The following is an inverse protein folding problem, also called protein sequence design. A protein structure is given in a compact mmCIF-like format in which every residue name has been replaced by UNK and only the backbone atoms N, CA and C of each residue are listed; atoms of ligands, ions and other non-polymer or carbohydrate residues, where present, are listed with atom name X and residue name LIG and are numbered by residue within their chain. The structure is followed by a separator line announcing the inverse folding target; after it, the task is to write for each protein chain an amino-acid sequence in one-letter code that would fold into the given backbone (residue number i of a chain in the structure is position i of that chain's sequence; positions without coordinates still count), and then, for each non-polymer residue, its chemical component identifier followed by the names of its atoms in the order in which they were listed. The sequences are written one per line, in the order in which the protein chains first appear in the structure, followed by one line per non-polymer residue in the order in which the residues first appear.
data_IF_785087350879
#
_entry.id   IF_785087350879
#
_cell.length_a   1.000
_cell.length_b   1.000
_cell.length_c   1.000
_cell.angle_alpha   90.00
_cell.angle_beta   90.00
_cell.angle_gamma   90.00
#
_symmetry.space_group_name_H-M   'P 1'
#
loop_
_entity.id
_entity.type
_entity.pdbx_description
1 polymer ?
#
# COMPACT_ATOMS: atom_id res chain seq x y z
N UNK A 1 52.66 22.50 -29.48
CA UNK A 1 52.53 22.63 -28.01
C UNK A 1 51.50 22.04 -27.40
N UNK A 2 51.63 21.30 -26.46
CA UNK A 2 50.33 21.27 -25.77
C UNK A 2 49.97 22.45 -24.88
N UNK A 3 48.89 22.75 -24.71
CA UNK A 3 48.28 23.70 -24.13
C UNK A 3 46.88 23.38 -23.22
N UNK A 4 47.07 21.97 -22.12
CA UNK A 4 46.03 21.49 -21.46
C UNK A 4 45.47 22.00 -20.04
N UNK A 5 43.61 23.21 -20.66
CA UNK A 5 43.75 23.90 -20.15
C UNK A 5 42.65 23.24 -18.95
N UNK A 6 43.07 22.51 -18.44
CA UNK A 6 41.68 21.89 -16.80
C UNK A 6 41.25 23.13 -16.30
N UNK A 7 39.84 23.50 -16.42
CA UNK A 7 39.11 24.61 -15.96
C UNK A 7 37.91 24.51 -15.53
N UNK A 8 37.42 23.01 -14.89
CA UNK A 8 36.68 23.30 -13.40
C UNK A 8 35.81 23.79 -13.59
N UNK A 9 34.47 23.18 -13.94
CA UNK A 9 32.81 23.96 -13.56
C UNK A 9 32.69 22.73 -13.13
N UNK A 10 32.24 21.96 -11.66
CA UNK A 10 31.81 21.07 -11.47
C UNK A 10 30.16 21.09 -11.19
N UNK A 11 29.63 20.01 -11.48
CA UNK A 11 28.10 19.78 -11.76
C UNK A 11 26.97 20.60 -10.77
N UNK A 12 26.45 21.36 -11.20
CA UNK A 12 25.75 21.59 -10.08
C UNK A 12 24.25 20.41 -10.25
N UNK A 13 24.32 19.42 -9.11
CA UNK A 13 23.32 18.29 -9.24
C UNK A 13 22.68 19.08 -8.14
N UNK A 14 22.09 20.27 -8.21
CA UNK A 14 20.57 20.19 -7.08
C UNK A 14 19.53 18.75 -7.19
N UNK A 15 20.33 17.76 -6.27
CA UNK A 15 19.78 17.17 -5.90
C UNK A 15 18.84 17.34 -4.59
N UNK A 16 17.75 18.13 -5.36
CA UNK A 16 16.31 18.39 -4.87
C UNK A 16 15.95 16.90 -4.31
N UNK A 17 16.72 16.26 -2.82
CA UNK A 17 15.65 15.55 -2.29
C UNK A 17 14.24 15.75 -1.84
N UNK A 18 13.47 15.23 -2.77
CA UNK A 18 11.93 14.81 -2.63
C UNK A 18 12.17 14.19 -1.27
N UNK A 19 12.25 14.55 0.03
CA UNK A 19 11.92 14.43 1.47
C UNK A 19 10.54 13.36 0.97
N UNK A 20 10.10 12.49 0.25
CA UNK A 20 9.16 12.00 0.59
C UNK A 20 8.93 11.32 1.14
N UNK A 21 8.48 11.98 2.68
CA UNK A 21 7.44 11.73 3.89
C UNK A 21 6.84 10.87 3.46
N UNK A 22 6.77 9.41 3.35
CA UNK A 22 5.58 8.08 3.53
C UNK A 22 5.52 7.85 4.55
N UNK A 23 3.73 8.73 4.44
CA UNK A 23 2.64 8.42 5.36
C UNK A 23 2.46 6.93 5.42
N UNK A 24 2.43 6.44 6.93
CA UNK A 24 2.33 4.88 7.48
C UNK A 24 0.91 5.15 7.67
N UNK A 25 -0.07 3.88 7.50
CA UNK A 25 -1.21 4.12 7.98
C UNK A 25 -1.42 2.25 8.23
N UNK A 26 -2.45 2.12 9.35
CA UNK A 26 -3.08 0.79 9.96
C UNK A 26 -4.58 0.97 9.37
N UNK A 27 -5.13 -0.09 8.74
CA UNK A 27 -6.43 -0.12 8.44
C UNK A 27 -7.26 -1.25 8.91
N UNK A 28 -7.63 -0.50 9.83
CA UNK A 28 -9.26 -2.17 10.22
C UNK A 28 -9.72 -2.27 9.22
N UNK A 29 -9.59 -3.63 8.75
CA UNK A 29 -10.63 -3.95 7.56
C UNK A 29 -11.72 -4.91 8.20
N UNK A 30 -13.17 -5.00 7.36
CA UNK A 30 -13.70 -6.31 7.37
C UNK A 30 -14.01 -6.67 6.38
N UNK A 31 -13.91 -8.17 5.49
CA UNK A 31 -14.02 -8.18 4.12
C UNK A 31 -15.12 -9.53 4.30
N UNK A 32 -16.27 -9.64 3.22
CA UNK A 32 -16.73 -10.95 2.60
C UNK A 32 -16.20 -11.60 1.63
N UNK A 33 -16.38 -13.09 1.20
CA UNK A 33 -16.01 -13.46 0.01
C UNK A 33 -17.43 -14.74 0.23
N UNK A 34 -17.64 -14.95 -0.76
CA UNK A 34 -18.82 -15.85 -1.32
C UNK A 34 -17.86 -16.98 -1.28
N UNK A 35 -18.33 -18.35 -0.75
CA UNK A 35 -17.06 -19.77 -1.66
C UNK A 35 -18.03 -19.93 -1.82
N UNK A 36 -18.20 -20.92 -2.87
CA UNK A 36 -18.86 -22.26 -3.56
C UNK A 36 -18.17 -23.70 -3.04
N UNK A 37 -18.57 -24.07 -2.01
CA UNK A 37 -17.99 -25.55 -1.71
C UNK A 37 -19.29 -26.73 -2.19
N UNK A 38 -18.44 -27.72 -2.87
CA UNK A 38 -19.25 -28.58 -3.19
C UNK A 38 -19.13 -30.00 -2.22
N UNK A 39 -20.66 -30.21 -1.76
CA UNK A 39 -21.07 -31.07 -0.99
C UNK A 39 -21.60 -32.46 -1.38
N UNK A 40 -22.17 -33.27 -0.70
CA UNK A 40 -22.67 -34.68 -1.24
C UNK A 40 -24.27 -34.38 -2.07
N UNK A 41 -24.47 -33.15 -1.35
CA UNK A 41 -25.64 -32.63 -1.46
C UNK A 41 -26.17 -31.42 -2.34
N UNK A 42 -24.98 -31.27 -3.05
CA UNK A 42 -24.81 -30.28 -4.28
C UNK A 42 -24.15 -29.10 -3.86
N UNK A 43 -24.02 -28.01 -4.83
CA UNK A 43 -22.91 -26.71 -4.57
C UNK A 43 -24.02 -26.10 -3.89
N UNK A 44 -23.30 -25.25 -1.95
CA UNK A 44 -23.57 -24.96 -1.65
C UNK A 44 -22.58 -23.63 -1.33
N UNK A 45 -23.59 -22.46 -1.38
CA UNK A 45 -22.78 -21.20 -1.37
C UNK A 45 -22.76 -20.72 0.23
N UNK A 46 -21.56 -20.62 1.01
CA UNK A 46 -21.42 -19.74 1.64
C UNK A 46 -20.52 -18.90 1.98
N UNK A 47 -21.13 -17.67 2.79
CA UNK A 47 -20.59 -16.53 2.98
C UNK A 47 -19.16 -16.23 4.08
N UNK A 48 -18.14 -16.17 3.60
CA UNK A 48 -17.25 -16.63 4.33
C UNK A 48 -16.87 -14.92 5.21
N UNK A 49 -16.32 -14.51 5.80
CA UNK A 49 -15.94 -13.00 6.67
C UNK A 49 -14.34 -12.98 7.34
N UNK A 50 -14.12 -11.63 6.57
CA UNK A 50 -12.49 -11.82 7.14
C UNK A 50 -12.65 -10.24 8.19
N UNK A 51 -11.99 -10.28 8.81
CA UNK A 51 -11.39 -9.16 9.58
C UNK A 51 -9.85 -8.97 10.38
N UNK A 52 -9.32 -7.68 10.22
CA UNK A 52 -8.00 -7.73 10.78
C UNK A 52 -7.95 -6.47 10.59
N UNK A 53 -6.47 -5.94 11.05
CA UNK A 53 -5.64 -5.10 11.20
C UNK A 53 -4.36 -4.94 9.45
N UNK A 54 -4.06 -3.93 8.54
CA UNK A 54 -3.14 -4.84 7.50
C UNK A 54 -2.26 -2.73 7.70
N UNK A 55 -1.14 -2.55 7.76
CA UNK A 55 -0.71 -1.80 7.40
C UNK A 55 -0.11 -1.18 5.96
N UNK A 56 0.14 -0.06 5.45
CA UNK A 56 0.23 0.06 3.91
C UNK A 56 1.13 1.33 4.49
N UNK A 57 1.87 1.62 3.07
CA UNK A 57 2.42 3.36 2.94
C UNK A 57 2.54 3.57 1.65
N UNK A 58 2.08 5.37 1.81
CA UNK A 58 1.45 6.07 0.79
C UNK A 58 1.54 7.09 0.73
N UNK A 59 2.08 8.21 0.01
CA UNK A 59 2.14 9.53 -0.02
C UNK A 59 1.07 10.25 0.54
N UNK A 60 -0.34 9.90 0.50
CA UNK A 60 -1.35 10.30 0.98
C UNK A 60 -1.75 9.04 1.67
N UNK A 61 -3.24 9.51 2.74
CA UNK A 61 -3.82 8.63 3.26
C UNK A 61 -4.41 7.54 2.58
N UNK A 62 -5.17 8.28 0.99
CA UNK A 62 -6.05 6.81 0.21
C UNK A 62 -5.02 6.23 -0.69
N UNK A 63 -3.84 6.44 -0.64
CA UNK A 63 -2.72 5.83 -1.56
C UNK A 63 -2.00 4.60 0.03
N UNK A 64 -2.15 4.88 1.17
CA UNK A 64 -1.41 4.36 1.90
C UNK A 64 -3.23 2.90 2.48
N UNK A 65 -4.03 3.81 1.99
CA UNK A 65 -5.21 2.63 2.63
C UNK A 65 -5.07 1.68 1.06
N UNK A 66 -5.03 2.11 -0.05
CA UNK A 66 -5.09 1.28 -1.28
C UNK A 66 -3.86 0.22 -1.19
N UNK A 67 -2.63 0.45 -0.67
CA UNK A 67 -1.36 -0.10 -0.59
C UNK A 67 -2.10 -0.99 0.59
N UNK A 68 -2.36 -0.96 1.70
CA UNK A 68 -2.66 -1.57 2.60
C UNK A 68 -3.86 -2.92 2.62
N UNK A 69 -4.97 -2.47 1.77
CA UNK A 69 -6.05 -3.18 1.33
C UNK A 69 -5.82 -3.87 -0.33
N UNK A 70 -4.66 -3.69 -0.89
CA UNK A 70 -4.27 -4.04 -2.03
C UNK A 70 -4.26 -5.88 -1.65
N UNK A 71 -3.54 -6.10 -0.97
CA UNK A 71 -3.51 -8.33 -1.11
C UNK A 71 -4.76 -8.78 -0.33
N UNK A 72 -5.65 -7.82 0.25
CA UNK A 72 -7.27 -8.33 1.02
C UNK A 72 -7.89 -8.15 -0.51
N UNK A 73 -7.53 -7.34 -1.02
CA UNK A 73 -8.90 -7.58 -2.84
C UNK A 73 -7.90 -8.15 -3.70
N UNK A 74 -6.78 -8.03 -3.81
CA UNK A 74 -6.07 -9.33 -4.54
C UNK A 74 -6.61 -10.77 -4.47
N UNK A 75 -6.92 -11.11 -2.99
CA UNK A 75 -7.26 -12.22 -2.49
C UNK A 75 -8.98 -12.93 -2.71
N UNK A 76 -9.03 -11.99 -3.75
CA UNK A 76 -10.57 -11.84 -3.73
C UNK A 76 -12.02 -11.52 -2.92
N UNK A 77 -11.11 -10.87 -1.84
CA UNK A 77 -12.46 -10.46 -0.41
C UNK A 77 -12.74 -8.89 -1.05
N UNK A 78 -13.94 -9.43 -0.88
CA UNK A 78 -14.93 -7.84 -0.85
C UNK A 78 -15.00 -7.18 0.21
N UNK A 79 -14.29 -5.95 0.53
CA UNK A 79 -13.92 -4.79 1.52
C UNK A 79 -15.84 -4.43 1.88
N UNK A 80 -16.17 -4.45 3.14
CA UNK A 80 -17.55 -4.26 3.91
C UNK A 80 -17.24 -2.94 4.85
N UNK A 81 -16.55 -2.96 5.55
CA UNK A 81 -15.82 -1.82 6.29
C UNK A 81 -14.38 -1.94 6.02
N UNK A 82 -13.74 -0.43 6.16
CA UNK A 82 -12.76 0.12 6.61
C UNK A 82 -12.21 1.34 7.67
N UNK A 83 -11.55 0.99 8.33
CA UNK A 83 -11.06 2.21 9.32
C UNK A 83 -9.81 2.82 9.45
N UNK A 84 -9.49 3.93 8.77
CA UNK A 84 -8.09 4.21 8.89
C UNK A 84 -7.30 4.82 10.07
N UNK A 85 -6.27 4.72 10.49
CA UNK A 85 -5.35 5.73 11.21
C UNK A 85 -3.89 5.67 10.64
N UNK A 86 -3.60 7.13 10.46
CA UNK A 86 -2.71 7.26 10.56
C UNK A 86 -1.86 7.12 11.64
N UNK A 87 -0.36 6.64 11.18
CA UNK A 87 0.78 6.45 12.01
C UNK A 87 1.63 7.49 11.67
N UNK A 88 1.91 8.32 12.66
CA UNK A 88 3.00 9.44 12.62
C UNK A 88 4.77 8.60 12.27
N UNK A 89 5.13 8.62 10.94
CA UNK A 89 6.33 8.43 11.16
C UNK A 89 7.68 8.97 11.86
N UNK A 90 8.16 8.12 12.86
CA UNK A 90 9.13 8.88 13.61
C UNK A 90 9.97 9.16 12.57
N UNK A 91 10.36 10.47 12.56
CA UNK A 91 11.32 10.94 11.78
C UNK A 91 12.92 10.49 12.19
#
# INVERSE_FOLDING_TARGET
MKTLSYSLLIPLVFSVQANAYALSCEVDFRAKRDVQETHWFGHIERPEFRSGTVAGIGENPRDCERDALAPIIAEGWQITFQRTRIMPTEG
#
